data_IF_558633039137
#
_entry.id   IF_558633039137
#
_cell.length_a   1.000
_cell.length_b   1.000
_cell.length_c   1.000
_cell.angle_alpha   90.00
_cell.angle_beta   90.00
_cell.angle_gamma   90.00
#
_symmetry.space_group_name_H-M   'P 1'
#
loop_
_entity.id
_entity.type
_entity.pdbx_description
1 polymer ?
#
# COMPACT_ATOMS: atom_id res chain seq x y z
N UNK A 1 23.09 13.58 35.42
CA UNK A 1 22.18 12.51 35.39
C UNK A 1 21.73 12.32 34.21
N UNK A 2 21.43 11.18 33.87
CA UNK A 2 21.34 10.31 32.05
C UNK A 2 19.87 10.85 31.83
N UNK A 3 19.25 11.22 30.62
CA UNK A 3 18.50 11.36 29.86
C UNK A 3 17.84 10.18 29.69
N UNK A 4 16.85 9.53 30.05
CA UNK A 4 16.17 8.61 29.53
C UNK A 4 15.09 8.69 28.17
N UNK A 5 16.18 8.43 27.14
CA UNK A 5 15.20 7.72 26.21
C UNK A 5 13.42 7.79 25.90
N UNK A 6 12.91 8.58 25.63
CA UNK A 6 11.64 8.43 25.75
C UNK A 6 11.05 7.46 24.77
N UNK A 7 11.96 6.94 23.78
CA UNK A 7 11.34 6.34 22.14
C UNK A 7 11.45 4.75 23.21
N UNK A 8 11.96 4.26 24.35
CA UNK A 8 11.28 2.96 25.26
C UNK A 8 10.35 3.01 25.87
N UNK A 9 9.77 4.40 26.49
CA UNK A 9 8.12 4.08 26.97
C UNK A 9 7.06 4.49 25.65
N UNK A 10 7.63 4.58 24.42
CA UNK A 10 6.04 4.34 23.80
C UNK A 10 6.03 3.02 23.18
N UNK A 11 6.84 1.75 23.94
CA UNK A 11 6.78 1.26 23.27
C UNK A 11 7.20 -0.54 24.24
N UNK A 12 6.55 0.51 25.76
CA UNK A 12 6.18 -1.05 26.67
C UNK A 12 4.60 -0.62 26.54
N UNK A 13 4.00 -1.78 25.53
CA UNK A 13 2.64 -2.04 26.04
C UNK A 13 2.60 -3.26 26.75
N UNK A 14 1.96 -3.32 28.09
CA UNK A 14 1.55 -3.75 29.05
C UNK A 14 1.47 -5.11 28.87
N UNK A 15 2.48 -5.57 29.37
CA UNK A 15 2.81 -7.62 30.11
C UNK A 15 1.71 -7.51 30.83
N UNK A 16 0.72 -8.23 30.56
CA UNK A 16 -0.74 -8.79 31.25
C UNK A 16 -1.25 -10.36 30.53
N UNK A 17 -0.77 -11.35 31.25
CA UNK A 17 -0.71 -12.65 31.13
C UNK A 17 -1.92 -12.91 30.77
N UNK A 18 -2.38 -13.67 30.21
CA UNK A 18 -3.29 -14.36 30.11
C UNK A 18 -3.48 -15.53 28.51
N UNK A 19 -3.78 -16.88 28.73
CA UNK A 19 -3.33 -17.64 27.85
C UNK A 19 -4.61 -17.92 26.96
N UNK A 20 -4.58 -17.03 25.73
CA UNK A 20 -5.52 -17.14 24.43
C UNK A 20 -4.37 -16.90 23.08
N UNK A 21 -4.25 -17.85 22.51
CA UNK A 21 -3.20 -17.37 21.52
C UNK A 21 -3.27 -16.20 20.56
N UNK A 22 -2.50 -14.99 20.92
CA UNK A 22 -2.11 -13.72 21.32
C UNK A 22 -2.14 -13.34 19.76
N UNK A 23 -2.87 -12.96 18.57
CA UNK A 23 -2.76 -12.51 17.64
C UNK A 23 -1.46 -11.30 17.50
N UNK A 24 -0.75 -11.77 16.83
CA UNK A 24 0.12 -10.29 16.88
C UNK A 24 -0.09 -9.31 16.16
N UNK A 25 -0.49 -8.18 16.95
CA UNK A 25 -0.79 -7.04 16.52
C UNK A 25 0.60 -6.55 15.09
N UNK A 26 0.53 -6.00 14.07
CA UNK A 26 1.38 -5.29 13.27
C UNK A 26 2.16 -4.18 14.08
N UNK A 27 1.84 -3.28 14.90
CA UNK A 27 2.52 -2.19 15.70
C UNK A 27 3.92 -1.18 14.69
N UNK A 28 4.70 -1.57 15.10
CA UNK A 28 5.78 -0.61 14.05
C UNK A 28 5.48 -0.51 12.71
N UNK A 29 5.57 -1.60 12.25
CA UNK A 29 5.53 -2.08 10.73
C UNK A 29 4.11 -1.70 10.46
N UNK A 30 3.37 -1.13 10.91
CA UNK A 30 2.30 -0.33 10.20
C UNK A 30 2.54 0.95 8.97
N UNK A 31 3.42 1.50 10.01
CA UNK A 31 4.05 2.06 8.41
C UNK A 31 4.35 1.76 7.48
N UNK A 32 5.09 0.45 7.48
CA UNK A 32 5.61 0.06 6.21
C UNK A 32 3.95 -0.66 5.40
N UNK A 33 3.59 -1.39 6.36
CA UNK A 33 2.03 -1.66 5.51
C UNK A 33 1.39 -0.37 4.97
N UNK A 34 1.14 0.63 5.46
CA UNK A 34 0.47 1.50 5.22
C UNK A 34 0.94 2.12 3.86
N UNK A 35 2.18 2.21 3.82
CA UNK A 35 3.19 2.75 2.62
C UNK A 35 3.09 2.02 1.02
N UNK A 36 2.54 0.65 1.73
CA UNK A 36 2.49 -0.43 0.51
C UNK A 36 1.01 -0.30 0.10
N UNK A 37 -0.01 -0.42 1.05
CA UNK A 37 -1.34 -0.35 1.05
C UNK A 37 -1.91 1.28 0.07
N UNK A 38 -1.20 2.30 0.08
CA UNK A 38 -0.91 3.84 -0.30
C UNK A 38 -0.57 3.48 -1.51
N UNK A 39 0.59 2.76 -2.04
CA UNK A 39 1.12 2.76 -2.92
C UNK A 39 0.39 1.54 -4.07
N UNK A 40 0.13 0.42 -3.72
CA UNK A 40 -1.42 0.02 -4.44
C UNK A 40 -2.34 0.29 -4.68
N UNK A 41 -3.19 1.13 -3.97
CA UNK A 41 -4.20 1.92 -3.77
C UNK A 41 -4.05 2.86 -5.61
N UNK A 42 -2.85 3.50 -5.06
CA UNK A 42 -2.39 4.39 -6.16
C UNK A 42 -2.18 3.86 -7.69
N UNK A 43 -1.51 2.85 -7.71
CA UNK A 43 -1.71 1.83 -8.86
C UNK A 43 -2.82 1.40 -9.26
N UNK A 44 -3.78 0.95 -8.77
CA UNK A 44 -5.51 0.68 -8.64
C UNK A 44 -5.77 1.67 -9.44
N UNK A 45 -5.54 3.36 -8.51
CA UNK A 45 -6.71 4.07 -9.48
C UNK A 45 -5.97 4.64 -10.45
N UNK A 46 -4.84 4.51 -11.26
CA UNK A 46 -4.42 4.23 -12.96
C UNK A 46 -5.10 3.40 -13.62
N UNK A 47 -5.60 2.41 -12.86
CA UNK A 47 -6.06 0.98 -13.38
C UNK A 47 -7.47 1.50 -13.52
N UNK A 48 -8.23 2.58 -13.42
CA UNK A 48 -9.70 2.19 -13.41
C UNK A 48 -9.77 2.56 -14.71
N UNK A 49 -11.11 2.35 -15.41
CA UNK A 49 -11.56 2.29 -16.39
C UNK A 49 -11.80 4.12 -17.23
N UNK A 50 -11.71 4.83 -15.95
CA UNK A 50 -11.69 6.40 -16.67
C UNK A 50 -10.23 6.62 -16.76
N UNK A 51 -8.87 6.37 -15.96
CA UNK A 51 -7.93 6.55 -16.60
C UNK A 51 -7.52 5.38 -17.45
N UNK A 52 -7.75 4.57 -17.76
CA UNK A 52 -7.37 3.57 -18.98
C UNK A 52 -7.85 4.42 -20.22
N UNK A 53 -9.21 5.00 -20.58
CA UNK A 53 -9.31 5.61 -21.01
C UNK A 53 -9.04 6.68 -21.80
N UNK A 54 -8.60 7.71 -20.53
CA UNK A 54 -7.59 8.91 -21.26
C UNK A 54 -6.36 7.94 -21.20
N UNK A 55 -5.77 7.48 -20.92
CA UNK A 55 -4.51 7.11 -21.50
C UNK A 55 -4.43 6.72 -22.65
N UNK A 56 -5.05 5.33 -23.13
CA UNK A 56 -5.35 5.44 -24.36
C UNK A 56 -5.70 6.60 -25.51
N UNK A 57 -6.17 7.42 -25.09
CA UNK A 57 -7.10 8.79 -25.93
C UNK A 57 -5.18 9.44 -26.01
N UNK A 58 -4.95 9.49 -24.86
CA UNK A 58 -3.42 10.49 -25.23
C UNK A 58 -2.39 9.32 -25.41
N UNK A 59 -1.99 8.00 -25.65
CA UNK A 59 -1.34 7.81 -26.75
C UNK A 59 -1.52 7.55 -27.99
N UNK A 60 -2.51 7.58 -28.10
CA UNK A 60 -3.49 7.79 -29.73
C UNK A 60 -2.85 9.19 -30.27
N UNK A 61 -3.41 10.28 -29.25
CA UNK A 61 -3.51 11.45 -29.80
C UNK A 61 -2.23 12.13 -29.46
N UNK A 62 -1.03 11.93 -28.50
CA UNK A 62 -0.22 12.75 -28.40
C UNK A 62 0.72 12.93 -28.73
N UNK A 63 0.81 13.66 -29.97
CA UNK A 63 2.23 14.19 -31.14
C UNK A 63 3.89 14.14 -30.03
N UNK A 64 3.67 14.06 -29.12
CA UNK A 64 5.02 13.93 -27.99
C UNK A 64 5.29 12.60 -27.45
N UNK A 65 4.27 11.82 -27.74
CA UNK A 65 4.71 10.13 -27.10
C UNK A 65 5.27 9.80 -28.40
N UNK A 66 4.08 10.06 -29.51
CA UNK A 66 4.33 9.08 -30.71
C UNK A 66 5.71 9.53 -31.30
N UNK A 67 6.94 10.96 -30.69
CA UNK A 67 7.60 11.70 -31.39
C UNK A 67 8.54 10.82 -30.69
N UNK A 68 8.30 11.12 -29.46
CA UNK A 68 9.82 10.55 -28.34
C UNK A 68 9.92 8.90 -27.87
N UNK A 69 8.43 8.33 -27.95
CA UNK A 69 8.22 6.79 -27.75
C UNK A 69 7.95 6.25 -28.49
N UNK A 70 7.16 5.90 -29.33
CA UNK A 70 7.16 5.18 -30.78
C UNK A 70 5.72 5.63 -31.39
N UNK A 71 5.60 5.23 -32.21
CA UNK A 71 4.33 5.59 -33.14
C UNK A 71 3.42 4.61 -33.17
N UNK A 72 3.44 3.10 -32.89
CA UNK A 72 3.24 1.74 -32.20
C UNK A 72 2.41 2.42 -31.06
N UNK A 73 1.22 2.10 -31.25
CA UNK A 73 0.23 2.46 -29.99
C UNK A 73 0.28 1.15 -28.83
N UNK A 74 0.31 -0.06 -29.44
CA UNK A 74 0.47 -1.38 -28.77
C UNK A 74 1.74 -1.70 -28.53
N UNK A 75 2.90 -0.97 -28.60
CA UNK A 75 4.47 -1.05 -28.48
C UNK A 75 4.46 -0.70 -27.30
N UNK A 76 3.46 0.46 -27.46
CA UNK A 76 3.75 1.71 -25.83
C UNK A 76 2.46 0.53 -24.80
N UNK A 77 1.49 1.03 -25.56
CA UNK A 77 0.55 -0.18 -24.42
C UNK A 77 1.24 -1.13 -23.62
N UNK A 78 2.34 -2.20 -24.45
CA UNK A 78 3.01 -3.41 -23.91
C UNK A 78 4.42 -2.98 -22.61
N UNK A 79 4.94 -1.56 -22.89
CA UNK A 79 5.87 -0.88 -22.27
C UNK A 79 5.41 -0.14 -20.83
N UNK A 80 3.92 0.12 -20.97
CA UNK A 80 3.16 0.81 -19.83
C UNK A 80 2.94 -0.38 -18.79
N UNK A 81 2.48 -1.71 -19.33
CA UNK A 81 2.03 -3.08 -18.92
C UNK A 81 3.22 -3.38 -18.37
N UNK A 82 4.73 -3.53 -18.53
CA UNK A 82 5.68 -3.96 -18.21
C UNK A 82 6.11 -3.24 -17.41
N UNK A 83 6.01 -2.13 -17.18
CA UNK A 83 6.30 -0.79 -15.96
C UNK A 83 5.05 -1.09 -14.81
N UNK A 84 4.10 -1.02 -15.00
CA UNK A 84 3.44 -1.63 -13.80
C UNK A 84 3.06 -3.25 -13.55
N UNK A 85 3.70 -3.90 -14.07
CA UNK A 85 4.08 -5.40 -13.42
C UNK A 85 5.26 -5.16 -12.77
N UNK A 86 6.18 -4.49 -13.02
CA UNK A 86 7.79 -4.01 -12.34
C UNK A 86 7.45 -3.41 -11.09
N UNK A 87 6.13 -2.37 -11.17
CA UNK A 87 5.83 -1.59 -9.96
C UNK A 87 5.16 -2.43 -8.90
N UNK A 88 4.36 -3.59 -9.49
CA UNK A 88 3.70 -4.56 -8.56
C UNK A 88 4.53 -5.41 -7.97
N UNK A 89 5.67 -6.03 -8.75
CA UNK A 89 6.71 -7.28 -8.51
C UNK A 89 7.06 -6.40 -7.22
N UNK A 90 7.87 -5.09 -7.49
CA UNK A 90 8.40 -4.45 -6.30
C UNK A 90 7.34 -4.28 -5.25
N UNK A 91 6.59 -3.89 -4.69
CA UNK A 91 5.13 -3.91 -4.07
C UNK A 91 5.06 -5.78 -3.15
N UNK A 92 4.75 -6.66 -4.27
CA UNK A 92 4.83 -8.08 -4.08
C UNK A 92 5.84 -8.87 -3.19
N UNK A 93 7.17 -7.98 -3.99
CA UNK A 93 8.81 -8.80 -2.65
C UNK A 93 8.48 -7.93 -1.72
N UNK A 94 7.90 -6.75 -1.14
CA UNK A 94 8.15 -6.15 0.13
C UNK A 94 6.92 -7.40 0.95
N UNK A 95 5.92 -7.63 0.41
CA UNK A 95 4.86 -8.59 0.69
C UNK A 95 5.32 -9.80 0.82
N UNK A 96 6.15 -10.22 0.16
CA UNK A 96 6.76 -11.69 0.61
C UNK A 96 7.47 -11.29 1.68
N UNK A 97 8.45 -10.38 2.26
CA UNK A 97 9.26 -10.44 2.96
C UNK A 97 8.26 -10.63 4.28
N UNK A 98 7.00 -9.86 4.67
CA UNK A 98 6.26 -9.66 5.25
C UNK A 98 5.64 -10.77 6.21
N UNK A 99 5.14 -11.30 4.78
CA UNK A 99 4.12 -12.46 4.87
C UNK A 99 5.20 -13.89 5.65
N UNK A 100 6.48 -13.72 5.87
CA UNK A 100 7.39 -14.48 6.31
C UNK A 100 6.92 -14.92 7.45
N UNK A 101 6.81 -13.55 8.52
CA UNK A 101 6.25 -13.58 9.76
C UNK A 101 4.71 -13.73 9.74
N UNK A 102 3.97 -14.31 9.27
CA UNK A 102 2.43 -14.51 9.50
C UNK A 102 2.37 -15.86 10.41
N UNK A 103 1.20 -15.54 10.54
CA UNK A 103 0.47 -17.49 11.59
C UNK A 103 0.31 -18.30 10.88
N UNK A 104 -0.23 -17.71 9.87
CA UNK A 104 -1.22 -18.20 9.09
C UNK A 104 -0.35 -18.80 7.67
N UNK A 105 -0.32 -20.57 7.52
CA UNK A 105 0.72 -20.65 6.58
C UNK A 105 0.35 -20.51 4.97
N UNK A 106 -0.89 -20.16 4.81
CA UNK A 106 -1.15 -19.92 3.23
C UNK A 106 -0.69 -18.42 3.42
N UNK A 107 -0.72 -17.47 4.36
CA UNK A 107 -0.13 -16.17 3.90
C UNK A 107 1.26 -16.51 4.11
N UNK A 108 2.44 -17.48 4.76
CA UNK A 108 3.48 -17.68 4.75
C UNK A 108 3.85 -18.11 3.08
N UNK A 109 3.39 -18.91 2.09
CA UNK A 109 3.17 -19.28 0.73
C UNK A 109 2.96 -17.79 0.22
N UNK A 110 3.09 -17.42 0.24
CA UNK A 110 2.58 -15.63 -0.56
C UNK A 110 3.48 -15.67 -1.46
N UNK A 111 4.61 -15.85 -1.63
CA UNK A 111 6.07 -15.80 -2.15
C UNK A 111 5.34 -17.04 -3.25
N UNK A 112 5.44 -18.50 -2.97
CA UNK A 112 5.73 -19.37 -3.94
C UNK A 112 4.01 -19.00 -4.93
N UNK A 113 2.60 -18.48 -4.32
CA UNK A 113 1.74 -18.40 -4.97
C UNK A 113 1.34 -16.98 -5.73
N UNK A 114 2.38 -16.30 -5.60
CA UNK A 114 2.46 -14.98 -6.74
C UNK A 114 2.94 -15.65 -7.33
N UNK A 115 4.61 -16.31 -7.48
CA UNK A 115 5.53 -16.79 -9.04
C UNK A 115 4.66 -17.64 -9.77
N UNK A 116 3.43 -18.51 -9.02
CA UNK A 116 2.50 -19.51 -9.83
C UNK A 116 1.76 -17.97 -10.01
N UNK A 117 1.09 -16.69 -9.68
CA UNK A 117 0.29 -16.30 -10.32
C UNK A 117 1.14 -15.63 -11.70
N UNK A 118 2.06 -15.07 -11.48
CA UNK A 118 3.23 -14.80 -12.59
C UNK A 118 3.17 -15.93 -13.34
N UNK A 119 3.62 -16.79 -13.41
CA UNK A 119 3.97 -17.98 -14.29
C UNK A 119 3.18 -18.23 -15.23
N UNK A 120 1.64 -19.42 -14.14
CA UNK A 120 0.43 -19.90 -15.04
C UNK A 120 -0.79 -19.01 -15.09
N UNK A 121 -0.79 -17.77 -14.84
CA UNK A 121 -2.48 -16.94 -14.21
C UNK A 121 -3.20 -17.55 -13.27
N UNK A 122 -2.75 -18.54 -12.40
CA UNK A 122 -3.21 -19.30 -11.40
C UNK A 122 -3.19 -18.73 -10.06
N UNK A 123 -4.32 -18.33 -9.78
CA UNK A 123 -4.91 -17.74 -8.40
C UNK A 123 -5.57 -19.03 -7.75
N UNK A 124 -4.38 -19.73 -7.11
CA UNK A 124 -4.88 -20.84 -6.35
C UNK A 124 -6.02 -20.34 -5.16
N UNK A 125 -4.86 -19.94 -4.42
CA UNK A 125 -6.21 -19.51 -3.65
C UNK A 125 -7.16 -18.74 -3.59
N UNK A 126 -7.20 -18.16 -4.97
CA UNK A 126 -8.77 -17.16 -4.82
C UNK A 126 -8.48 -15.58 -4.09
N UNK A 127 -7.27 -15.26 -4.18
CA UNK A 127 -6.89 -13.76 -3.08
C UNK A 127 -7.40 -12.94 -3.58
N UNK A 128 -8.08 -12.74 -5.04
CA UNK A 128 -8.30 -12.01 -5.83
C UNK A 128 -9.70 -11.14 -5.16
N UNK A 129 -10.10 -9.86 -4.91
CA UNK A 129 -11.16 -9.41 -4.50
C UNK A 129 -12.19 -8.88 -5.90
N UNK A 130 -13.61 -9.39 -5.31
CA UNK A 130 -14.43 -9.00 -6.31
C UNK A 130 -14.27 -7.49 -6.45
N UNK A 131 -14.74 -6.97 -7.38
CA UNK A 131 -15.14 -5.18 -7.74
C UNK A 131 -16.03 -5.01 -6.35
N UNK A 132 -16.86 -5.35 -5.99
CA UNK A 132 -17.87 -5.05 -5.07
C UNK A 132 -17.07 -5.22 -4.15
N UNK A 133 -16.40 -6.32 -3.63
CA UNK A 133 -15.76 -6.24 -2.05
C UNK A 133 -14.65 -5.06 -1.89
N UNK A 134 -13.52 -5.13 -3.15
CA UNK A 134 -12.54 -4.03 -3.56
C UNK A 134 -13.14 -2.93 -3.09
N UNK A 135 -14.06 -1.67 -3.70
CA UNK A 135 -14.85 -1.16 -3.47
C UNK A 135 -14.96 -0.42 -2.33
N UNK A 136 -15.46 -1.42 -1.36
CA UNK A 136 -15.71 -1.28 -0.48
C UNK A 136 -14.19 -0.93 0.67
N UNK A 137 -13.25 -1.84 -0.25
CA UNK A 137 -12.67 -1.96 0.88
C UNK A 137 -11.41 -0.97 1.02
N UNK A 138 -11.02 -0.89 -0.75
CA UNK A 138 -10.06 0.18 -0.64
C UNK A 138 -10.53 1.86 -0.47
N UNK A 139 -11.91 2.17 -0.34
CA UNK A 139 -12.34 3.39 0.55
C UNK A 139 -12.27 2.51 1.89
N UNK A 140 -12.49 2.29 2.89
CA UNK A 140 -12.07 1.81 4.20
C UNK A 140 -10.06 2.25 4.09
N UNK A 141 -9.55 1.46 3.47
CA UNK A 141 -7.76 1.99 3.43
C UNK A 141 -7.64 3.55 3.22
N UNK A 142 -7.72 3.99 2.00
CA UNK A 142 -7.70 5.14 1.86
C UNK A 142 -8.09 6.25 3.11
N UNK A 143 -9.05 6.29 4.09
CA UNK A 143 -9.34 6.85 5.11
C UNK A 143 -8.98 6.39 6.24
N UNK A 144 -8.04 5.10 6.38
CA UNK A 144 -7.46 4.63 7.31
C UNK A 144 -5.65 5.02 7.41
N UNK A 145 -5.08 6.04 6.40
CA UNK A 145 -4.23 5.97 6.35
C UNK A 145 -3.58 7.43 5.72
N UNK A 146 -3.69 8.78 6.34
CA UNK A 146 -2.70 9.84 5.32
C UNK A 146 -1.24 9.90 6.46
N UNK A 147 -0.40 9.61 5.96
CA UNK A 147 0.83 9.98 6.15
C UNK A 147 1.26 10.70 6.99
N UNK A 148 0.87 11.80 6.06
CA UNK A 148 1.02 13.38 6.36
C UNK A 148 0.02 13.60 7.95
N UNK A 149 -0.45 13.30 8.75
CA UNK A 149 -1.34 13.22 9.78
C UNK A 149 -0.36 13.26 11.20
N UNK A 150 0.76 12.20 11.31
CA UNK A 150 1.75 11.53 11.98
C UNK A 150 3.07 12.59 12.40
N UNK A 151 3.23 12.74 10.73
CA UNK A 151 4.96 13.59 10.66
C UNK A 151 4.58 15.04 11.35
N UNK A 152 3.42 15.47 11.29
CA UNK A 152 2.67 16.77 11.98
C UNK A 152 3.29 17.03 13.46
N UNK A 153 3.03 15.88 14.28
CA UNK A 153 3.31 15.56 15.59
C UNK A 153 4.99 15.73 15.79
N UNK A 154 5.67 15.05 15.28
CA UNK A 154 7.36 15.29 15.58
C UNK A 154 7.54 17.03 15.24
N UNK A 155 7.05 17.31 14.49
CA UNK A 155 7.59 18.90 14.01
C UNK A 155 7.05 19.58 15.06
N UNK A 156 6.11 19.53 15.50
CA UNK A 156 5.53 20.31 16.93
C UNK A 156 6.04 19.74 18.59
N UNK A 157 6.50 19.03 18.05
CA UNK A 157 6.96 18.72 19.45
C UNK A 157 8.40 18.99 19.52
N UNK A 158 8.87 18.88 18.31
CA UNK A 158 10.94 19.32 18.18
C UNK A 158 10.49 21.05 18.29
N UNK A 159 9.23 21.49 17.57
CA UNK A 159 9.33 22.97 17.66
C UNK A 159 9.25 23.66 19.14
N UNK A 160 8.40 22.57 20.20
CA UNK A 160 7.87 22.96 21.28
C UNK A 160 8.81 22.69 22.02
N UNK A 161 9.90 21.60 21.79
CA UNK A 161 11.08 21.71 22.64
C UNK A 161 11.89 23.12 22.37
N UNK A 162 12.24 23.37 21.17
CA UNK A 162 12.73 24.92 20.25
C UNK A 162 12.60 26.24 21.31
N UNK A 163 11.05 26.14 21.60
CA UNK A 163 10.57 27.50 22.30
C UNK A 163 10.56 27.28 23.82
N UNK A 164 10.84 26.10 24.35
CA UNK A 164 10.82 26.07 25.79
C UNK A 164 12.56 26.02 26.46
N UNK A 165 13.46 25.85 25.15
CA UNK A 165 14.74 26.46 25.75
C UNK A 165 15.20 28.04 24.78
N UNK A 166 14.05 28.82 24.37
CA UNK A 166 14.68 30.38 24.01
C UNK A 166 13.77 31.02 25.18
N UNK A 167 14.98 31.86 26.09
CA UNK A 167 15.04 32.79 27.12
C UNK A 167 13.69 33.87 26.70
N UNK A 168 13.26 34.13 25.76
CA UNK A 168 12.64 35.40 24.99
C UNK A 168 11.07 34.80 24.78
N UNK A 169 10.56 34.01 25.39
CA UNK A 169 9.34 33.65 25.17
C UNK A 169 7.97 33.92 25.74
N UNK A 170 6.97 34.58 25.37
CA UNK A 170 5.59 34.98 26.16
C UNK A 170 4.82 33.62 26.48
N UNK A 171 4.21 33.71 28.08
CA UNK A 171 4.47 32.30 28.92
C UNK A 171 3.45 31.38 28.25
N UNK A 172 2.27 32.52 27.80
CA UNK A 172 1.19 32.59 27.38
C UNK A 172 0.85 31.65 25.71
N UNK A 173 1.70 32.02 24.84
CA UNK A 173 2.01 31.06 23.93
C UNK A 173 2.79 29.96 23.98
N UNK A 174 3.72 29.97 24.75
CA UNK A 174 4.12 28.49 25.69
C UNK A 174 3.15 27.56 25.71
N UNK A 175 1.83 27.87 26.91
CA UNK A 175 0.74 27.25 27.27
C UNK A 175 -0.10 26.77 26.12
N UNK A 176 -0.16 27.81 25.50
CA UNK A 176 -0.88 27.77 23.33
C UNK A 176 -0.30 26.21 22.76
N UNK A 177 1.09 26.61 22.76
CA UNK A 177 1.72 25.21 22.17
C UNK A 177 1.72 24.14 22.97
N UNK A 178 1.46 24.19 24.18
CA UNK A 178 1.21 23.11 25.10
C UNK A 178 0.32 21.90 24.79
N UNK A 179 -0.37 22.92 24.93
CA UNK A 179 -2.32 22.66 24.27
C UNK A 179 -2.36 21.86 22.96
N UNK A 180 -2.21 22.49 21.91
CA UNK A 180 -1.41 22.28 20.61
C UNK A 180 -0.87 20.62 20.51
N UNK A 181 0.02 20.47 21.35
CA UNK A 181 0.84 19.35 21.13
C UNK A 181 -0.13 18.35 21.91
N UNK A 182 -0.91 18.41 22.59
CA UNK A 182 -1.50 17.60 23.63
C UNK A 182 -2.60 17.18 22.80
N UNK A 183 -3.65 18.14 22.11
CA UNK A 183 -4.58 17.77 21.32
C UNK A 183 -3.92 17.04 20.12
N UNK A 184 -3.22 17.24 19.63
CA UNK A 184 -2.52 16.43 18.42
C UNK A 184 -2.02 15.21 18.63
N UNK A 185 -1.57 15.00 19.92
CA UNK A 185 -0.88 13.63 21.05
C UNK A 185 -2.21 12.45 20.73
N UNK A 186 -3.76 13.13 21.15
CA UNK A 186 -4.99 12.61 21.40
C UNK A 186 -5.35 12.26 20.17
N UNK A 187 -5.17 12.91 19.05
CA UNK A 187 -5.74 12.63 17.86
C UNK A 187 -4.79 11.74 17.28
N UNK A 188 -3.62 11.91 17.39
CA UNK A 188 -2.88 10.11 17.28
C UNK A 188 -3.07 9.52 17.90
N UNK A 189 -3.30 9.50 19.08
CA UNK A 189 -3.47 8.10 19.56
C UNK A 189 -5.06 7.72 19.38
N UNK A 190 -6.16 8.39 19.32
CA UNK A 190 -7.31 8.44 18.27
C UNK A 190 -7.49 7.24 17.10
N UNK A 191 -6.18 8.28 16.03
CA UNK A 191 -6.10 7.59 14.83
C UNK A 191 -5.33 6.27 14.60
N UNK A 192 -4.21 6.00 16.23
CA UNK A 192 -3.66 4.41 15.87
C UNK A 192 -4.49 3.41 16.45
N UNK A 193 -5.85 3.81 17.57
CA UNK A 193 -6.90 2.76 17.61
C UNK A 193 -7.81 2.58 16.79
N UNK A 194 -7.93 3.75 15.55
CA UNK A 194 -9.14 3.11 14.13
C UNK A 194 -8.35 3.08 13.11
N UNK A 195 -7.11 2.65 13.21
CA UNK A 195 -6.39 2.68 12.12
C UNK A 195 -5.73 0.99 11.82
N UNK A 196 -4.53 1.05 10.83
CA UNK A 196 -3.76 -0.25 10.63
C UNK A 196 -3.20 -0.64 12.15
N UNK A 197 -2.27 0.49 12.56
CA UNK A 197 -2.04 -0.09 14.24
C UNK A 197 -2.85 -0.94 15.14
N UNK A 198 -4.23 -0.99 14.84
CA UNK A 198 -4.98 -2.05 16.07
C UNK A 198 -5.12 -3.20 15.32
N UNK A 199 -4.64 -3.54 13.80
CA UNK A 199 -4.99 -4.45 13.03
C UNK A 199 -4.16 -5.70 13.49
N UNK A 200 -5.06 -6.99 13.28
CA UNK A 200 -3.59 -8.26 13.57
C UNK A 200 -2.95 -8.51 12.33
N UNK A 201 -1.45 -9.09 12.66
CA UNK A 201 -0.63 -8.99 11.77
C UNK A 201 -1.10 -9.61 10.22
N UNK A 202 -1.39 -10.68 10.50
CA UNK A 202 -1.93 -11.65 9.77
C UNK A 202 -3.34 -11.05 9.00
N UNK A 203 -4.09 -10.54 10.06
CA UNK A 203 -5.14 -9.74 8.55
C UNK A 203 -4.66 -8.63 7.31
N UNK A 204 -3.71 -8.08 8.33
CA UNK A 204 -3.10 -6.65 7.18
C UNK A 204 -2.37 -7.48 6.37
N UNK A 205 -1.68 -8.13 6.23
CA UNK A 205 -0.82 -8.90 5.36
C UNK A 205 -1.94 -10.03 4.68
N UNK A 206 -2.91 -10.12 4.91
CA UNK A 206 -3.84 -11.08 4.34
C UNK A 206 -4.20 -9.84 3.03
N UNK A 207 -4.62 -8.85 3.79
CA UNK A 207 -4.96 -7.73 3.14
C UNK A 207 -4.12 -7.28 1.99
N UNK A 208 -3.34 -6.81 2.06
CA UNK A 208 -1.71 -6.52 1.17
C UNK A 208 -2.27 -7.93 -0.19
N UNK A 209 -1.62 -8.95 0.33
CA UNK A 209 -1.69 -10.18 -0.36
C UNK A 209 -3.31 -10.26 -1.56
N UNK A 210 -4.51 -10.08 -0.83
CA UNK A 210 -5.33 -10.24 -1.61
C UNK A 210 -5.55 -8.99 -2.55
N UNK A 211 -4.83 -7.64 -2.56
CA UNK A 211 -4.45 -5.97 -3.13
C UNK A 211 -3.59 -6.37 -4.35
N UNK A 212 -2.39 -6.85 -3.78
CA UNK A 212 -1.47 -7.26 -5.20
C UNK A 212 -2.32 -8.54 -6.17
N UNK A 213 -2.90 -9.58 -5.88
CA UNK A 213 -3.44 -10.22 -6.89
C UNK A 213 -4.56 -9.57 -7.41
N UNK A 214 -5.05 -8.86 -6.81
CA UNK A 214 -6.68 -8.02 -7.26
C UNK A 214 -6.20 -7.02 -8.23
N UNK A 215 -5.01 -6.18 -7.93
CA UNK A 215 -4.14 -5.13 -8.74
C UNK A 215 -3.23 -6.04 -10.07
N UNK A 216 -3.08 -7.42 -10.01
CA UNK A 216 -2.38 -8.15 -10.98
C UNK A 216 -3.37 -8.41 -11.87
N UNK A 217 -4.59 -8.70 -11.37
CA UNK A 217 -5.17 -9.37 -12.62
C UNK A 217 -5.98 -8.29 -13.27
N UNK A 218 -6.36 -7.06 -13.05
CA UNK A 218 -6.58 -5.58 -13.41
C UNK A 218 -5.37 -5.38 -14.41
N UNK A 219 -4.36 -5.39 -14.02
CA UNK A 219 -3.50 -4.91 -15.20
C UNK A 219 -3.51 -6.05 -16.40
N UNK A 220 -3.52 -7.27 -16.27
CA UNK A 220 -3.38 -8.53 -17.34
C UNK A 220 -4.85 -8.10 -17.93
N UNK A 221 -6.03 -7.40 -17.32
CA UNK A 221 -7.38 -7.45 -17.70
C UNK A 221 -7.62 -5.70 -18.88
N UNK A 222 -6.08 -5.18 -18.19
CA UNK A 222 -6.33 -3.27 -18.97
C UNK A 222 -5.48 -4.07 -20.24
N UNK A 223 -4.34 -4.51 -19.75
CA UNK A 223 -3.55 -4.54 -21.16
C UNK A 223 -3.63 -5.91 -22.16
N UNK A 224 -4.60 -6.75 -21.87
CA UNK A 224 -4.58 -8.25 -22.59
C UNK A 224 -3.60 -8.75 -22.67
N UNK A 225 -3.03 -8.95 -21.89
CA UNK A 225 -1.52 -10.31 -22.00
C UNK A 225 -1.64 -11.76 -22.13
N UNK A 226 -3.54 -11.87 -22.08
CA UNK A 226 -4.04 -13.16 -22.97
C UNK A 226 -4.37 -13.04 -24.09
N UNK A 227 -4.69 -11.92 -24.66
CA UNK A 227 -5.51 -11.74 -25.90
C UNK A 227 -4.21 -12.14 -27.26
N UNK A 228 -2.66 -11.72 -27.02
CA UNK A 228 -1.67 -12.00 -27.93
C UNK A 228 -1.47 -13.65 -28.07
N UNK A 229 -2.06 -14.83 -26.97
CA UNK A 229 -2.08 -15.98 -27.06
C UNK A 229 -3.08 -16.36 -28.05
N UNK A 230 -3.81 -15.69 -28.37
CA UNK A 230 -5.22 -16.13 -29.26
C UNK A 230 -5.17 -15.71 -30.86
N UNK A 231 -4.19 -15.04 -30.78
CA UNK A 231 -3.69 -14.02 -32.38
C UNK A 231 -2.87 -14.99 -33.08
N UNK A 232 -2.31 -16.03 -32.26
CA UNK A 232 -1.37 -17.24 -32.83
C UNK A 232 -1.65 -17.88 -33.33
N UNK A 233 -2.58 -18.82 -32.78
CA UNK A 233 -4.08 -19.89 -32.98
C UNK A 233 -4.94 -19.51 -33.64
N UNK A 234 -5.12 -18.23 -34.29
CA UNK A 234 -6.11 -17.95 -35.28
C UNK A 234 -5.32 -18.04 -37.00
N UNK A 235 -3.89 -17.49 -36.69
CA UNK A 235 -2.98 -17.40 -38.12
C UNK A 235 -2.54 -19.12 -38.32
N UNK A 236 -2.55 -19.84 -37.54
CA UNK A 236 -2.45 -21.44 -38.00
C UNK A 236 -3.55 -22.05 -38.25
N UNK A 237 -4.87 -21.34 -37.94
CA UNK A 237 -6.44 -22.18 -38.45
C UNK A 237 -6.24 -21.84 -39.92
N UNK A 238 -6.34 -20.68 -40.47
CA UNK A 238 -6.39 -20.40 -41.70
C UNK A 238 -5.09 -20.52 -42.85
N UNK A 239 -4.75 -21.73 -42.27
CA UNK A 239 -3.59 -21.80 -43.74
C UNK A 239 -3.76 -23.65 -43.96
N UNK A 240 -4.89 -24.43 -43.01
CA UNK A 240 -4.70 -25.74 -43.31
C UNK A 240 -6.19 -25.92 -44.29
#
# INVERSE_FOLDING_TARGET
MVTKSWFRNLWTTSKKSDSQAHKSQIAVLAFEAASLITKLLHLWQSLTDKQVARLRDEITNSAGIKKLVSKNDDYIGRLICTEMMENLSHMARDVSRLSKKCNDPLLRSFEQAYSDLIKNDADTYRWQFSWKKWSIKSRKWSVLWPLTRMETLADLEQMLRRMKGSDNLDSITLVEYEKKVTWKKHEVKHLKENSLWSQTYDYTILLLTRTVFTVFGRIEHVFGINQVADLGVRESKNKS
#
